data_IF_102237648708
#
_entry.id   IF_102237648708
#
_cell.length_a   1.000
_cell.length_b   1.000
_cell.length_c   1.000
_cell.angle_alpha   90.00
_cell.angle_beta   90.00
_cell.angle_gamma   90.00
#
_symmetry.space_group_name_H-M   'P 1'
#
loop_
_entity.id
_entity.type
_entity.pdbx_description
1 polymer ?
#
# COMPACT_ATOMS: atom_id res chain seq x y z
N UNK A 1 3.67 22.12 -51.18
CA UNK A 1 3.06 20.84 -49.98
C UNK A 1 4.25 20.76 -48.68
N UNK A 2 3.67 22.23 -47.93
CA UNK A 2 4.22 22.08 -46.72
C UNK A 2 3.44 22.63 -45.51
N UNK A 3 2.21 23.45 -45.78
CA UNK A 3 1.67 23.75 -44.46
C UNK A 3 0.81 22.60 -43.51
N UNK A 4 1.14 21.56 -43.60
CA UNK A 4 0.27 20.55 -42.95
C UNK A 4 1.47 19.60 -42.42
N UNK A 5 2.52 20.09 -42.69
CA UNK A 5 3.39 19.20 -41.49
C UNK A 5 3.60 19.67 -40.60
N UNK A 6 3.40 20.97 -40.22
CA UNK A 6 3.27 21.79 -38.54
C UNK A 6 2.27 21.36 -38.19
N UNK A 7 1.16 21.34 -38.33
CA UNK A 7 -0.25 20.63 -37.28
C UNK A 7 0.10 19.22 -37.05
N UNK A 8 0.58 18.40 -37.44
CA UNK A 8 0.92 16.94 -37.34
C UNK A 8 1.78 16.84 -36.53
N UNK A 9 3.24 17.69 -35.95
CA UNK A 9 3.91 17.74 -35.46
C UNK A 9 3.37 18.16 -34.17
N UNK A 10 2.44 19.22 -33.80
CA UNK A 10 2.29 19.94 -32.83
C UNK A 10 1.20 19.22 -31.90
N UNK A 11 0.69 18.11 -32.48
CA UNK A 11 -0.32 17.09 -32.26
C UNK A 11 0.27 15.64 -31.29
N UNK A 12 1.23 15.44 -32.07
CA UNK A 12 2.54 14.40 -30.78
C UNK A 12 2.78 14.39 -29.96
N UNK A 13 3.35 16.16 -29.87
CA UNK A 13 4.33 16.71 -29.03
C UNK A 13 3.05 16.68 -27.20
N UNK A 14 1.92 17.34 -28.15
CA UNK A 14 1.07 17.35 -26.49
C UNK A 14 0.55 15.93 -26.18
N UNK A 15 0.52 14.67 -26.65
CA UNK A 15 -0.02 13.22 -26.31
C UNK A 15 1.24 13.23 -25.33
N UNK A 16 2.33 13.52 -25.77
CA UNK A 16 3.27 12.82 -24.77
C UNK A 16 3.81 13.58 -23.48
N UNK A 17 2.90 14.87 -23.30
CA UNK A 17 3.16 15.57 -21.67
C UNK A 17 2.23 15.05 -20.80
N UNK A 18 1.18 14.04 -21.32
CA UNK A 18 0.11 13.93 -20.37
C UNK A 18 0.73 12.11 -20.32
N UNK A 19 1.61 11.34 -20.54
CA UNK A 19 1.98 10.17 -20.11
C UNK A 19 2.79 10.63 -18.56
N UNK A 20 4.02 11.63 -18.77
CA UNK A 20 4.90 12.49 -17.87
C UNK A 20 4.02 12.86 -16.20
N UNK A 21 2.47 12.92 -16.16
CA UNK A 21 2.00 13.54 -15.34
C UNK A 21 1.16 12.58 -14.58
N UNK A 22 2.08 11.44 -14.07
CA UNK A 22 1.54 10.14 -13.36
C UNK A 22 2.94 10.07 -12.33
N UNK A 23 2.77 10.90 -11.12
CA UNK A 23 2.92 11.22 -9.56
C UNK A 23 2.37 10.43 -9.10
N UNK A 24 2.11 9.18 -9.52
CA UNK A 24 1.83 7.88 -8.51
C UNK A 24 2.18 6.98 -8.91
N UNK A 25 3.23 6.12 -8.62
CA UNK A 25 3.01 4.67 -9.38
C UNK A 25 2.13 4.15 -9.15
N UNK A 26 1.22 3.25 -9.98
CA UNK A 26 -0.09 2.41 -9.98
C UNK A 26 0.89 1.33 -9.29
N UNK A 27 1.52 1.34 -8.20
CA UNK A 27 1.82 -0.60 -7.64
C UNK A 27 0.83 -0.88 -6.53
N UNK A 28 0.29 -1.65 -7.05
CA UNK A 28 -0.50 -3.10 -6.74
C UNK A 28 0.67 -3.74 -6.39
N UNK A 29 1.93 -4.08 -7.47
CA UNK A 29 3.21 -4.77 -7.79
C UNK A 29 3.89 -4.49 -6.09
N UNK A 30 4.30 -2.96 -6.08
CA UNK A 30 4.63 -2.75 -4.89
C UNK A 30 3.30 -2.73 -3.56
N UNK A 31 2.70 -2.58 -3.79
CA UNK A 31 1.52 -3.02 -2.37
C UNK A 31 1.79 -4.54 -2.13
N UNK A 32 1.90 -5.32 -2.43
CA UNK A 32 2.39 -6.61 -2.23
C UNK A 32 3.79 -6.28 -1.80
N UNK A 33 4.65 -5.79 -2.18
CA UNK A 33 6.32 -5.63 -1.63
C UNK A 33 6.12 -5.36 -0.76
N UNK A 34 5.52 -3.73 -0.84
CA UNK A 34 5.96 -3.32 0.31
C UNK A 34 5.11 -4.37 1.75
N UNK A 35 3.98 -4.81 1.35
CA UNK A 35 3.16 -5.25 2.92
C UNK A 35 4.39 -6.77 2.89
N UNK A 36 5.18 -7.24 2.05
CA UNK A 36 6.06 -8.41 2.21
C UNK A 36 7.05 -7.75 3.18
N UNK A 37 7.56 -6.47 2.72
CA UNK A 37 9.25 -6.05 3.39
C UNK A 37 8.10 -5.29 4.67
N UNK A 38 7.35 -4.99 4.58
CA UNK A 38 6.90 -4.48 6.28
C UNK A 38 6.72 -5.56 6.96
N UNK A 39 6.48 -6.78 6.33
CA UNK A 39 5.87 -8.61 7.79
C UNK A 39 7.42 -8.63 7.62
N UNK A 40 8.52 -8.42 7.02
CA UNK A 40 9.47 -8.93 7.87
C UNK A 40 10.50 -7.80 8.47
N UNK A 41 9.76 -6.82 8.67
CA UNK A 41 10.56 -6.10 9.69
C UNK A 41 9.73 -5.83 11.18
N UNK A 42 8.15 -6.14 10.82
CA UNK A 42 7.53 -5.95 12.08
C UNK A 42 7.35 -7.59 12.49
N UNK A 43 7.59 -8.42 11.69
CA UNK A 43 7.34 -9.75 12.40
C UNK A 43 5.61 -10.17 12.46
N UNK A 44 5.89 -11.17 13.70
CA UNK A 44 4.55 -12.03 13.89
C UNK A 44 4.22 -12.31 15.12
N UNK A 45 5.24 -11.75 16.18
CA UNK A 45 5.08 -12.10 17.61
C UNK A 45 4.04 -11.31 18.27
N UNK A 46 3.45 -10.19 17.58
CA UNK A 46 1.91 -9.56 18.48
C UNK A 46 0.80 -10.38 17.67
N UNK A 47 0.92 -11.33 17.35
CA UNK A 47 -0.17 -11.89 16.63
C UNK A 47 -1.03 -13.16 17.67
N UNK A 48 -2.16 -12.89 17.94
CA UNK A 48 -2.91 -13.36 19.22
C UNK A 48 -2.34 -12.82 20.68
N UNK A 49 -1.39 -12.16 20.62
CA UNK A 49 -0.49 -11.50 21.61
C UNK A 49 -1.60 -10.62 22.91
N UNK A 50 -1.33 -11.21 24.08
CA UNK A 50 -2.49 -10.51 25.44
C UNK A 50 -1.21 -9.56 25.80
N UNK A 51 -2.15 -8.21 25.83
CA UNK A 51 -1.30 -7.33 26.72
C UNK A 51 -1.33 -7.46 28.57
N UNK A 52 -0.70 -7.06 29.33
CA UNK A 52 -0.69 -7.46 30.62
C UNK A 52 -1.55 -6.64 31.24
N UNK A 53 -2.04 -4.94 30.74
CA UNK A 53 -2.95 -4.25 30.85
C UNK A 53 -4.14 -4.18 29.75
N UNK A 54 -5.42 -3.67 30.09
CA UNK A 54 -6.38 -3.57 29.08
C UNK A 54 -5.85 -2.12 28.09
N UNK A 55 -4.73 -1.38 29.20
CA UNK A 55 -4.15 -0.23 28.02
C UNK A 55 -3.39 -0.73 26.83
N UNK A 56 -2.62 -1.96 27.33
CA UNK A 56 -1.05 -2.40 26.12
C UNK A 56 -2.14 -3.38 25.54
N UNK A 57 -3.46 -3.91 25.56
CA UNK A 57 -4.12 -4.64 24.81
C UNK A 57 -4.49 -3.69 23.76
N UNK A 58 -4.97 -2.32 24.29
CA UNK A 58 -5.85 -1.21 23.10
C UNK A 58 -4.25 -1.04 22.29
N UNK A 59 -3.23 -0.84 23.42
CA UNK A 59 -1.84 -0.34 21.61
C UNK A 59 -1.73 -1.97 21.23
N UNK A 60 -1.75 -3.13 21.46
CA UNK A 60 -1.73 -4.33 20.63
C UNK A 60 -2.64 -3.87 19.74
N UNK A 61 -3.85 -4.36 20.04
CA UNK A 61 -5.22 -3.83 19.06
C UNK A 61 -5.09 -3.31 18.26
N UNK A 62 -4.63 -2.13 18.43
CA UNK A 62 -4.36 -0.77 17.33
C UNK A 62 -3.43 -0.53 16.23
N UNK A 63 -1.75 -1.40 17.14
CA UNK A 63 -1.21 -1.98 15.44
C UNK A 63 -1.56 -2.97 14.56
N UNK A 64 -2.33 -3.94 15.40
CA UNK A 64 -2.95 -4.92 14.84
C UNK A 64 -3.55 -4.55 13.70
N UNK A 65 -4.40 -3.76 14.56
CA UNK A 65 -5.52 -3.17 13.44
C UNK A 65 -5.12 -2.33 11.99
N UNK A 66 -3.89 -1.61 12.22
CA UNK A 66 -3.57 -0.83 11.27
C UNK A 66 -2.35 -2.08 10.41
N UNK A 67 -1.99 -3.32 10.54
CA UNK A 67 -1.07 -4.43 9.97
C UNK A 67 -1.91 -4.70 9.01
N UNK A 68 -3.07 -5.34 9.67
CA UNK A 68 -4.22 -6.04 9.07
C UNK A 68 -4.84 -5.08 7.86
N UNK A 69 -4.86 -3.86 8.31
CA UNK A 69 -5.84 -3.27 7.09
C UNK A 69 -4.52 -2.62 5.91
N UNK A 70 -3.37 -3.04 5.94
CA UNK A 70 -2.56 -2.54 5.20
C UNK A 70 -2.44 -3.81 4.24
N UNK A 71 -2.57 -5.15 5.10
CA UNK A 71 -3.16 -6.30 4.47
C UNK A 71 -1.24 -6.62 4.63
N UNK A 72 -0.50 -6.54 5.70
CA UNK A 72 0.98 -7.23 6.02
C UNK A 72 0.36 -8.75 6.91
N UNK A 73 -0.70 -8.95 7.01
CA UNK A 73 -0.91 -10.34 7.84
C UNK A 73 -2.24 -10.70 7.42
N UNK A 74 -2.30 -11.55 7.34
CA UNK A 74 -3.28 -12.79 6.64
C UNK A 74 -4.95 -12.89 7.30
N UNK A 75 -5.96 -12.86 6.21
CA UNK A 75 -7.42 -12.64 7.67
C UNK A 75 -7.04 -13.70 8.54
N UNK A 76 -6.64 -14.81 8.60
CA UNK A 76 -6.40 -15.80 9.36
C UNK A 76 -5.94 -15.67 10.75
N UNK A 77 -4.39 -14.55 10.56
CA UNK A 77 -3.59 -13.68 11.44
C UNK A 77 -4.42 -12.87 12.13
N UNK A 78 -5.49 -12.21 11.41
CA UNK A 78 -6.06 -11.04 11.78
C UNK A 78 -7.04 -11.31 12.74
N UNK A 79 -7.85 -12.46 12.40
CA UNK A 79 -8.57 -12.92 13.36
C UNK A 79 -8.54 -13.67 15.05
N UNK A 80 -6.90 -13.30 14.96
CA UNK A 80 -6.49 -13.72 16.07
C UNK A 80 -6.62 -13.09 17.10
N UNK A 81 -6.86 -11.34 16.55
CA UNK A 81 -7.14 -9.93 17.65
C UNK A 81 -8.55 -10.31 17.43
N UNK A 82 -9.22 -10.86 17.49
CA UNK A 82 -10.80 -10.46 17.93
C UNK A 82 -10.84 -10.94 18.75
N UNK A 83 -11.14 -10.35 20.40
CA UNK A 83 -11.66 -10.83 21.92
C UNK A 83 -12.01 -9.79 22.78
N UNK A 84 -12.67 -8.43 22.37
CA UNK A 84 -13.96 -8.85 23.33
C UNK A 84 -14.98 -8.44 22.19
#
# INVERSE_FOLDING_TARGET
MTRNAFGFAWLIAASAVLAGCSTSQQVSASRNLQADTTRRIVGTDLIGARGATVRDQAKIDNTAAGLCGAGVWTPSECRRHGGQ
#
